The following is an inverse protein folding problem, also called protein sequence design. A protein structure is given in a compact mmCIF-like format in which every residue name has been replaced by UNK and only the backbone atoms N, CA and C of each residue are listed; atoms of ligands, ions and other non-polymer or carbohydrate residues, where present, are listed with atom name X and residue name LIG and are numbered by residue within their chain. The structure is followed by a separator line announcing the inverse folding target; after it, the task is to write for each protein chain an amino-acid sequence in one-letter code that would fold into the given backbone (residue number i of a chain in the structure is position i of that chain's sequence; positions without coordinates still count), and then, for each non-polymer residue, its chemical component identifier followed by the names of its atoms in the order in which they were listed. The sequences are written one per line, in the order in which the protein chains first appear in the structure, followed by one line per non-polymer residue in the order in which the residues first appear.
data_IF_438456612577
#
_entry.id   IF_438456612577
#
_cell.length_a   1.000
_cell.length_b   1.000
_cell.length_c   1.000
_cell.angle_alpha   90.00
_cell.angle_beta   90.00
_cell.angle_gamma   90.00
#
_symmetry.space_group_name_H-M   'P 1'
#
loop_
_entity.id
_entity.type
_entity.pdbx_description
1 polymer ?
#
# COMPACT_ATOMS: atom_id res chain seq x y z
N UNK A 1 -20.11 12.35 3.69
CA UNK A 1 -19.12 12.68 2.96
C UNK A 1 -18.60 11.31 2.74
N UNK A 2 -17.72 10.53 1.61
CA UNK A 2 -17.29 9.28 1.22
C UNK A 2 -15.81 9.24 1.63
N UNK A 3 -15.25 8.28 1.98
CA UNK A 3 -14.39 8.01 2.80
C UNK A 3 -13.05 7.60 2.19
N UNK A 4 -11.81 7.67 1.67
CA UNK A 4 -10.47 6.69 0.83
C UNK A 4 -10.07 6.21 2.50
N UNK A 5 -9.77 5.36 2.54
CA UNK A 5 -8.97 4.41 4.01
C UNK A 5 -7.61 4.00 2.90
N UNK A 6 -6.01 4.39 3.16
CA UNK A 6 -5.20 4.00 2.38
C UNK A 6 -4.56 3.17 3.61
N UNK A 7 -4.49 1.87 2.96
CA UNK A 7 -3.57 1.23 3.97
C UNK A 7 -2.17 1.38 3.29
N UNK A 8 -1.50 1.04 4.74
CA UNK A 8 0.03 1.26 4.81
C UNK A 8 1.26 0.39 5.97
N UNK A 9 2.13 -0.27 4.81
CA UNK A 9 2.88 -1.30 5.72
C UNK A 9 3.17 -2.18 5.17
N UNK A 10 4.47 -2.66 5.26
CA UNK A 10 5.19 -3.95 4.26
C UNK A 10 4.44 -4.94 4.48
N UNK A 11 4.24 -6.20 3.60
CA UNK A 11 4.17 -7.36 3.25
C UNK A 11 3.89 -8.32 5.01
N UNK A 12 2.96 -9.12 5.07
CA UNK A 12 2.87 -9.48 6.40
C UNK A 12 2.19 -8.67 7.82
N UNK A 13 2.56 -7.23 7.46
CA UNK A 13 2.05 -6.18 8.70
C UNK A 13 0.47 -6.33 8.92
N UNK A 14 -0.20 -7.01 8.84
CA UNK A 14 -1.94 -7.33 9.07
C UNK A 14 -2.43 -6.56 8.24
N UNK A 15 -1.92 -5.54 7.19
CA UNK A 15 -3.18 -4.95 6.40
C UNK A 15 -4.49 -5.29 5.92
N UNK A 16 -4.42 -6.60 5.32
CA UNK A 16 -5.28 -6.98 4.70
C UNK A 16 -6.45 -7.34 6.04
N UNK A 17 -5.87 -7.67 7.58
CA UNK A 17 -7.13 -8.12 8.19
C UNK A 17 -7.51 -6.87 8.61
N UNK A 18 -6.41 -5.57 8.69
CA UNK A 18 -7.34 -4.38 9.33
C UNK A 18 -8.30 -3.96 8.18
N UNK A 19 -8.19 -3.77 7.37
CA UNK A 19 -9.31 -3.50 5.81
C UNK A 19 -9.96 -4.53 5.86
N UNK A 20 -9.96 -5.81 6.30
CA UNK A 20 -11.41 -6.27 6.81
C UNK A 20 -12.39 -5.85 7.90
N UNK A 21 -11.71 -5.17 8.83
CA UNK A 21 -12.00 -4.59 10.25
C UNK A 21 -13.14 -3.43 9.64
N UNK A 22 -12.16 -2.28 9.20
CA UNK A 22 -12.86 -1.25 8.46
C UNK A 22 -13.28 -1.08 7.25
N UNK A 23 -13.56 -2.83 6.50
CA UNK A 23 -14.47 -2.41 5.36
C UNK A 23 -16.16 -2.68 6.06
N UNK A 24 -15.96 -3.28 7.11
CA UNK A 24 -16.95 -3.80 8.18
C UNK A 24 -17.93 -2.26 8.38
N UNK A 25 -17.05 -1.75 9.48
CA UNK A 25 -16.97 -0.32 10.01
C UNK A 25 -17.54 0.91 9.05
N UNK A 26 -16.79 1.10 8.12
CA UNK A 26 -17.52 1.54 7.07
C UNK A 26 -18.18 1.60 5.62
N UNK A 27 -18.68 0.25 5.56
CA UNK A 27 -19.30 -0.65 4.60
C UNK A 27 -18.19 0.05 3.40
N UNK A 28 -17.00 -0.01 3.34
CA UNK A 28 -16.33 -0.05 2.35
C UNK A 28 -16.09 -0.76 0.98
N UNK A 29 -15.50 -0.79 -0.53
CA UNK A 29 -15.01 -1.82 -0.98
C UNK A 29 -13.65 -2.08 -0.77
N UNK A 30 -12.83 -2.73 -0.80
CA UNK A 30 -11.30 -3.06 -0.48
C UNK A 30 -10.80 -3.55 -2.23
N UNK A 31 -9.91 -2.32 -2.44
CA UNK A 31 -9.11 -3.40 -3.52
C UNK A 31 -7.65 -2.88 -3.26
N UNK A 32 -7.29 -4.01 -4.04
CA UNK A 32 -5.84 -3.90 -3.95
C UNK A 32 -5.07 -5.20 -5.15
N UNK A 33 -4.20 -4.63 -5.59
CA UNK A 33 -3.19 -4.75 -6.68
C UNK A 33 -2.96 -6.35 -6.91
N UNK A 34 -2.89 -7.28 -5.24
CA UNK A 34 -2.82 -8.34 -5.30
C UNK A 34 -3.98 -9.45 -6.09
N UNK A 35 -5.75 -8.30 -5.71
CA UNK A 35 -6.48 -9.32 -6.44
C UNK A 35 -6.48 -9.32 -7.79
N UNK A 36 -5.48 -9.08 -8.50
CA UNK A 36 -5.48 -8.74 -9.93
C UNK A 36 -4.61 -10.31 -10.41
N UNK A 37 -3.81 -10.72 -9.77
CA UNK A 37 -3.59 -11.96 -9.75
C UNK A 37 -4.17 -13.44 -9.27
N UNK A 38 -5.66 -12.79 -9.11
CA UNK A 38 -6.25 -14.30 -8.34
C UNK A 38 -6.74 -14.55 -9.93
N UNK A 39 -6.70 -15.73 -10.41
CA UNK A 39 -6.96 -16.55 -11.42
C UNK A 39 -7.68 -17.61 -10.68
N UNK A 40 -8.82 -18.03 -11.07
CA UNK A 40 -9.81 -19.27 -10.74
C UNK A 40 -9.82 -19.52 -9.18
N UNK A 41 -9.48 -18.07 -8.16
CA UNK A 41 -9.32 -18.13 -6.70
C UNK A 41 -7.80 -19.06 -6.42
N UNK A 42 -6.74 -19.41 -7.41
CA UNK A 42 -5.42 -19.37 -6.94
C UNK A 42 -4.98 -18.33 -7.27
N UNK A 43 -3.73 -17.74 -6.27
CA UNK A 43 -2.77 -16.40 -6.61
C UNK A 43 -1.76 -16.52 -7.02
N UNK A 44 -1.33 -16.32 -8.58
CA UNK A 44 -0.43 -16.40 -9.69
C UNK A 44 0.00 -15.55 -9.71
N UNK A 45 1.02 -14.87 -9.09
CA UNK A 45 1.72 -14.09 -9.07
C UNK A 45 3.29 -13.83 -10.10
N UNK A 46 2.49 -12.92 -10.81
CA UNK A 46 3.82 -12.73 -11.68
C UNK A 46 4.56 -10.71 -11.32
N UNK A 47 6.04 -11.16 -11.64
CA UNK A 47 6.37 -9.34 -11.14
C UNK A 47 6.23 -8.95 -12.66
N UNK A 48 6.46 -9.18 -13.64
CA UNK A 48 6.49 -8.49 -14.89
C UNK A 48 5.05 -7.71 -15.60
N UNK A 49 4.22 -8.25 -14.11
CA UNK A 49 2.30 -7.69 -14.90
C UNK A 49 2.31 -6.51 -13.08
N UNK A 50 3.46 -6.51 -11.91
CA UNK A 50 3.27 -5.43 -11.26
C UNK A 50 2.53 -4.33 -12.10
N UNK A 51 3.12 -3.83 -12.73
CA UNK A 51 2.72 -2.26 -13.23
C UNK A 51 1.34 -2.31 -14.05
N UNK A 52 1.16 -3.60 -14.65
CA UNK A 52 -0.56 -3.67 -14.65
C UNK A 52 -1.37 -4.12 -14.08
N UNK A 53 -1.21 -4.46 -12.31
CA UNK A 53 -2.19 -4.56 -11.35
C UNK A 53 -2.14 -3.52 -10.59
N UNK A 54 -1.11 -2.66 -10.51
CA UNK A 54 -1.58 -1.25 -10.13
C UNK A 54 -2.24 -0.63 -10.58
N UNK A 55 -2.36 0.00 -11.83
CA UNK A 55 -3.32 0.41 -12.89
C UNK A 55 -4.49 0.00 -12.66
N UNK A 56 -4.57 -1.31 -12.56
CA UNK A 56 -6.09 -2.12 -12.60
C UNK A 56 -6.61 -2.14 -11.09
N UNK A 57 -5.82 -2.00 -9.87
CA UNK A 57 -6.40 -1.31 -8.84
C UNK A 57 -6.94 0.39 -8.73
N UNK A 58 -5.77 1.06 -9.46
CA UNK A 58 -6.49 2.17 -9.50
C UNK A 58 -7.26 2.61 -10.18
N UNK A 59 -7.68 1.89 -11.34
CA UNK A 59 -8.93 1.77 -12.01
C UNK A 59 -10.63 1.28 -11.33
N UNK A 60 -10.03 0.17 -10.85
CA UNK A 60 -10.74 -0.39 -10.02
C UNK A 60 -11.55 0.44 -8.76
N UNK A 61 -10.33 1.32 -8.14
CA UNK A 61 -10.37 2.53 -7.10
C UNK A 61 -11.12 3.85 -7.70
N UNK A 62 -10.88 4.33 -8.66
CA UNK A 62 -11.62 4.84 -9.51
C UNK A 62 -12.90 5.13 -9.98
N UNK A 63 -13.81 3.70 -10.35
CA UNK A 63 -15.09 3.39 -10.52
C UNK A 63 -15.63 3.28 -9.48
N UNK A 64 -15.29 2.93 -8.13
CA UNK A 64 -15.72 2.83 -7.15
C UNK A 64 -16.21 4.42 -6.09
N UNK A 65 -15.02 5.40 -6.57
CA UNK A 65 -15.08 6.86 -6.13
C UNK A 65 -16.58 7.31 -7.05
N UNK A 66 -16.21 7.03 -9.19
CA UNK A 66 -17.66 7.21 -9.39
C UNK A 66 -18.84 7.10 -8.75
N UNK A 67 -19.21 6.08 -8.45
CA UNK A 67 -19.99 5.39 -7.52
C UNK A 67 -20.55 5.88 -6.13
N UNK A 68 -19.51 6.50 -5.61
CA UNK A 68 -20.15 7.47 -4.04
C UNK A 68 -19.72 6.38 -3.05
N UNK A 69 -18.70 5.45 -3.72
CA UNK A 69 -18.49 4.47 -2.71
C UNK A 69 -17.35 4.85 -1.59
N UNK A 70 -17.59 4.07 -0.46
CA UNK A 70 -16.16 4.11 0.81
C UNK A 70 -15.42 3.35 0.20
N UNK A 71 -14.18 3.46 0.21
CA UNK A 71 -12.64 2.62 -0.50
C UNK A 71 -11.79 2.54 0.47
N UNK A 72 -10.92 0.99 0.35
CA UNK A 72 -9.95 1.12 0.90
C UNK A 72 -8.98 0.37 0.24
N UNK A 73 -7.56 1.26 0.06
CA UNK A 73 -6.54 0.82 -1.16
C UNK A 73 -5.58 -0.26 -0.47
N UNK A 74 -5.76 -1.45 -0.76
CA UNK A 74 -4.92 -2.39 0.49
C UNK A 74 -3.99 -2.75 -0.12
N UNK A 75 -2.87 -1.67 -0.73
CA UNK A 75 -1.55 -2.23 -1.07
C UNK A 75 -0.26 -1.56 0.39
N UNK A 76 0.37 -1.86 -0.41
CA UNK A 76 2.11 -1.44 1.04
C UNK A 76 1.87 0.02 1.15
N UNK A 77 1.98 0.51 -0.44
CA UNK A 77 1.52 1.72 -0.16
C UNK A 77 3.06 2.51 0.88
N UNK A 78 4.47 2.28 0.47
CA UNK A 78 5.70 2.54 1.41
C UNK A 78 6.19 4.38 1.14
N UNK A 79 6.09 4.41 -0.35
CA UNK A 79 6.48 5.21 -0.39
C UNK A 79 5.32 6.26 -1.11
N UNK A 80 5.96 7.65 -0.69
CA UNK A 80 4.88 8.61 -0.64
C UNK A 80 4.03 8.54 -2.24
N UNK A 81 5.22 8.35 -3.41
CA UNK A 81 4.37 8.59 -4.58
C UNK A 81 3.58 7.88 -5.02
N UNK A 82 3.33 6.21 -3.96
CA UNK A 82 2.86 5.40 -4.67
C UNK A 82 1.26 5.44 -4.09
N UNK A 83 0.37 6.66 -3.37
CA UNK A 83 -0.39 6.85 -2.73
C UNK A 83 -1.04 8.29 -3.75
N UNK A 84 0.06 8.98 -4.52
CA UNK A 84 -0.47 9.98 -4.59
C UNK A 84 -1.74 9.78 -5.70
N UNK A 85 -1.71 8.57 -7.09
CA UNK A 85 -2.62 8.44 -7.70
C UNK A 85 -4.10 8.62 -6.97
N UNK A 86 -4.03 7.48 -5.53
CA UNK A 86 -5.24 7.75 -4.84
C UNK A 86 -5.61 9.21 -4.00
N UNK A 87 -4.81 9.55 -3.70
CA UNK A 87 -5.02 11.00 -2.91
C UNK A 87 -5.71 12.44 -4.18
N UNK A 88 -4.86 12.19 -5.25
CA UNK A 88 -5.67 12.53 -6.45
C UNK A 88 -6.45 12.74 -6.94
N UNK A 89 -7.44 11.27 -6.76
CA UNK A 89 -8.68 10.64 -7.11
C UNK A 89 -9.74 10.86 -5.79
N UNK A 90 -9.27 11.25 -4.50
CA UNK A 90 -10.03 11.37 -3.12
C UNK A 90 -9.92 12.77 -3.46
N UNK A 91 -9.03 13.99 -3.97
CA UNK A 91 -9.37 15.31 -4.37
C UNK A 91 -10.49 15.46 -4.98
N UNK A 92 -10.07 14.95 -6.28
CA UNK A 92 -11.11 14.99 -7.45
C UNK A 92 -12.67 14.64 -6.99
N UNK A 93 -12.58 13.56 -6.53
CA UNK A 93 -14.14 13.07 -6.39
C UNK A 93 -14.71 13.82 -4.49
N UNK A 94 -13.83 14.37 -4.09
CA UNK A 94 -14.39 14.92 -2.63
C UNK A 94 -14.25 14.34 -1.44
N UNK A 95 -13.16 12.78 -1.94
CA UNK A 95 -13.06 12.03 -0.55
C UNK A 95 -12.39 12.80 0.74
N UNK A 96 -12.67 12.38 1.82
CA UNK A 96 -11.95 13.11 3.20
C UNK A 96 -10.78 10.97 3.06
N UNK A 97 -10.00 11.39 3.04
CA UNK A 97 -8.57 10.86 2.95
C UNK A 97 -8.15 10.37 4.28
N UNK A 98 -7.74 8.95 4.71
CA UNK A 98 -7.57 8.59 5.91
C UNK A 98 -6.40 7.28 5.57
N UNK A 99 -5.09 7.52 6.77
CA UNK A 99 -4.47 6.30 6.59
C UNK A 99 -4.53 5.59 7.93
N UNK A 100 -3.96 4.26 7.17
CA UNK A 100 -4.57 3.31 8.33
C UNK A 100 -2.84 2.25 8.24
N UNK A 101 -2.54 1.67 9.28
CA UNK A 101 -1.64 1.10 9.20
C UNK A 101 -1.84 -0.80 9.61
N UNK A 102 -1.43 -1.64 9.27
CA UNK A 102 -1.65 -2.90 9.53
C UNK A 102 -1.94 -3.31 11.22
N UNK A 103 -2.39 -4.36 11.29
CA UNK A 103 -3.30 -4.66 12.94
C UNK A 103 -1.97 -4.05 13.66
N UNK A 104 -0.77 -4.50 13.57
CA UNK A 104 -0.04 -3.61 14.94
C UNK A 104 0.79 -2.36 14.41
N UNK A 105 1.24 -1.22 14.33
CA UNK A 105 2.03 -0.77 13.83
C UNK A 105 3.35 -0.30 14.39
N UNK A 106 3.61 -1.12 15.36
CA UNK A 106 4.32 -1.32 16.16
C UNK A 106 5.01 -2.41 15.81
N UNK A 107 4.69 -2.95 14.81
CA UNK A 107 4.93 -4.84 13.55
C UNK A 107 6.41 -4.10 12.78
N UNK A 108 6.26 -2.82 12.75
CA UNK A 108 7.41 -2.53 11.48
C UNK A 108 8.43 -1.97 12.05
N UNK A 109 8.17 -1.65 13.47
CA UNK A 109 9.66 -1.26 14.02
C UNK A 109 10.39 -2.44 14.70
N UNK A 110 9.66 -3.41 15.15
CA UNK A 110 10.01 -4.83 15.68
C UNK A 110 10.43 -5.71 14.82
N UNK A 111 9.92 -5.44 13.08
CA UNK A 111 10.49 -6.15 12.07
C UNK A 111 11.75 -5.50 11.67
N UNK A 112 12.06 -4.15 11.57
CA UNK A 112 13.00 -3.66 11.68
C UNK A 112 14.28 -4.19 12.20
N UNK A 113 13.76 -3.89 13.82
CA UNK A 113 14.39 -4.56 14.87
C UNK A 113 15.32 -5.79 14.53
N UNK A 114 14.17 -6.73 14.07
CA UNK A 114 14.43 -8.12 14.25
C UNK A 114 15.46 -8.58 12.66
N UNK A 115 15.02 -7.78 11.27
CA UNK A 115 15.97 -7.62 9.88
C UNK A 115 17.52 -7.50 10.86
N UNK A 116 17.61 -6.95 11.64
CA UNK A 116 18.92 -6.37 12.29
C UNK A 116 20.19 -7.47 12.85
N UNK A 117 18.57 -8.20 13.19
CA UNK A 117 19.33 -9.44 14.06
C UNK A 117 19.32 -10.80 13.48
N UNK A 118 18.97 -10.49 12.07
CA UNK A 118 19.39 -11.72 10.91
C UNK A 118 18.11 -12.68 10.83
N UNK A 119 17.88 -13.73 9.43
CA UNK A 119 16.58 -14.19 8.97
C UNK A 119 15.79 -14.84 9.81
N UNK A 120 16.97 -15.70 10.87
CA UNK A 120 16.01 -16.64 11.64
C UNK A 120 14.88 -16.04 12.54
N UNK A 121 15.34 -14.70 12.80
CA UNK A 121 14.13 -14.10 13.43
C UNK A 121 13.09 -13.70 12.94
N UNK A 122 13.01 -13.51 11.27
CA UNK A 122 12.19 -13.05 10.48
C UNK A 122 11.18 -13.95 10.50
N UNK A 123 11.33 -15.40 10.44
CA UNK A 123 10.69 -16.63 9.92
C UNK A 123 9.27 -16.24 11.54
N UNK A 124 9.30 -15.87 12.50
CA UNK A 124 9.13 -15.87 13.29
C UNK A 124 7.60 -14.83 13.71
N UNK A 125 8.02 -14.08 12.69
CA UNK A 125 6.85 -12.50 12.68
C UNK A 125 6.76 -12.43 11.27
N UNK A 126 6.77 -13.31 10.18
CA UNK A 126 6.43 -13.20 8.75
C UNK A 126 5.29 -14.06 9.01
N UNK A 127 3.90 -13.54 8.72
CA UNK A 127 2.61 -13.80 8.85
C UNK A 127 2.18 -13.45 7.48
N UNK A 128 2.71 -13.15 6.87
CA UNK A 128 2.95 -13.33 4.95
C UNK A 128 2.00 -14.23 4.61
N UNK A 129 0.76 -13.85 3.60
CA UNK A 129 0.30 -15.66 2.93
C UNK A 129 0.69 -15.49 2.06
N UNK A 130 1.70 -14.59 0.86
CA UNK A 130 1.32 -14.57 -0.48
C UNK A 130 3.13 -15.07 -0.60
N UNK A 131 3.56 -16.08 0.35
CA UNK A 131 5.26 -15.88 0.28
C UNK A 131 6.02 -14.84 -0.59
N UNK A 132 5.96 -13.67 0.54
CA UNK A 132 7.18 -12.87 0.07
C UNK A 132 7.90 -12.79 0.62
N UNK A 133 9.57 -12.98 -0.30
CA UNK A 133 10.54 -13.42 0.23
C UNK A 133 11.11 -12.03 0.82
N UNK A 134 11.76 -12.20 1.82
CA UNK A 134 12.05 -11.69 3.08
C UNK A 134 12.86 -10.39 2.65
N UNK A 135 13.89 -10.54 1.44
CA UNK A 135 14.40 -9.15 0.68
C UNK A 135 13.77 -8.27 0.02
N UNK A 136 12.56 -8.72 -0.30
CA UNK A 136 11.40 -7.87 -1.15
C UNK A 136 10.75 -7.05 0.47
N UNK A 137 10.96 -7.74 1.59
CA UNK A 137 10.10 -6.99 2.76
C UNK A 137 11.22 -5.78 3.12
N UNK A 138 12.65 -6.38 2.74
CA UNK A 138 13.88 -5.19 3.18
C UNK A 138 13.72 -4.02 2.64
N UNK A 139 13.44 -4.57 1.30
CA UNK A 139 13.22 -2.85 0.32
C UNK A 139 12.30 -2.11 0.70
N UNK A 140 11.04 -3.44 1.25
CA UNK A 140 10.02 -2.31 1.20
C UNK A 140 9.73 -1.03 2.35
N UNK A 141 10.31 -1.90 3.42
CA UNK A 141 10.56 -1.47 4.73
C UNK A 141 12.07 0.17 4.61
N UNK A 142 13.22 -0.26 3.83
CA UNK A 142 14.09 0.74 3.09
C UNK A 142 13.19 2.42 2.45
N UNK A 143 11.97 1.61 1.96
CA UNK A 143 11.32 3.10 1.51
C UNK A 143 10.68 4.03 1.96
N UNK A 144 9.91 3.42 3.42
CA UNK A 144 9.96 4.17 4.71
C UNK A 144 10.70 5.34 5.31
N UNK A 145 11.93 5.50 5.11
CA UNK A 145 13.18 6.36 5.13
C UNK A 145 13.43 6.16 7.14
N UNK A 146 13.84 7.25 7.87
CA UNK A 146 14.05 6.73 9.04
C UNK A 146 13.26 7.04 10.14
N UNK A 147 11.78 7.72 9.78
CA UNK A 147 11.08 8.00 10.49
C UNK A 147 9.69 7.25 9.45
N UNK A 148 8.77 6.63 10.25
CA UNK A 148 7.64 6.37 9.71
C UNK A 148 6.71 6.82 10.51
N UNK A 149 6.12 7.81 8.93
CA UNK A 149 5.04 9.01 9.67
C UNK A 149 3.92 8.17 9.26
N UNK A 150 3.27 7.96 10.21
CA UNK A 150 1.83 7.06 10.25
C UNK A 150 0.79 7.97 9.50
N UNK A 151 0.73 9.18 9.33
CA UNK A 151 -0.07 10.13 8.83
C UNK A 151 0.91 10.80 8.01
N UNK A 152 0.86 10.48 6.54
CA UNK A 152 1.78 11.51 5.81
C UNK A 152 0.74 13.05 5.70
N UNK A 153 1.75 14.15 5.20
CA UNK A 153 1.00 15.09 4.64
C UNK A 153 0.15 15.06 3.52
N UNK A 154 -0.52 15.41 2.80
CA UNK A 154 -1.58 15.22 1.84
C UNK A 154 -0.67 16.33 0.70
N UNK A 155 -0.23 16.90 0.83
CA UNK A 155 0.40 18.32 0.11
C UNK A 155 1.93 17.36 -0.39
N UNK A 156 2.60 16.47 0.57
CA UNK A 156 3.74 15.99 0.29
C UNK A 156 3.99 14.85 -0.13
N UNK A 157 2.51 13.93 0.13
CA UNK A 157 2.06 13.07 -1.30
C UNK A 157 1.93 13.60 -2.71
N UNK A 158 1.40 14.64 -2.90
CA UNK A 158 1.28 15.55 -4.27
C UNK A 158 1.84 15.76 -4.99
N UNK A 159 3.15 16.46 -4.31
CA UNK A 159 4.30 16.89 -5.21
C UNK A 159 5.22 15.56 -5.13
N UNK A 160 4.94 14.67 -4.91
CA UNK A 160 6.18 13.48 -4.45
C UNK A 160 5.92 12.70 -6.01
N UNK A 161 7.67 12.63 -5.79
CA UNK A 161 7.99 11.82 -7.37
C UNK A 161 7.78 10.32 -7.43
N UNK A 162 7.87 9.64 -8.35
CA UNK A 162 8.15 7.99 -8.85
C UNK A 162 9.80 8.21 -9.25
N UNK A 163 10.28 7.38 -9.04
CA UNK A 163 11.66 7.31 -9.31
C UNK A 163 11.89 6.88 -10.65
N UNK A 164 10.73 6.85 -11.96
CA UNK A 164 10.91 7.53 -13.10
C UNK A 164 11.32 8.63 -13.63
N UNK A 165 10.21 9.99 -13.01
CA UNK A 165 9.74 10.83 -12.66
C UNK A 165 11.15 11.78 -12.78
N UNK A 166 12.13 11.20 -11.42
CA UNK A 166 13.18 11.42 -11.31
C UNK A 166 14.49 11.57 -12.07
N UNK A 167 14.10 10.40 -12.49
CA UNK A 167 14.98 9.96 -13.91
C UNK A 167 15.20 10.84 -14.94
N UNK A 168 13.72 11.16 -15.31
CA UNK A 168 13.68 11.55 -16.40
C UNK A 168 13.98 13.20 -16.73
N UNK A 169 13.56 13.72 -15.35
CA UNK A 169 14.36 14.84 -15.28
C UNK A 169 16.08 15.20 -14.99
N UNK A 170 16.70 14.21 -14.88
CA UNK A 170 17.79 14.40 -14.51
C UNK A 170 18.53 14.00 -16.02
N UNK A 171 17.94 13.36 -17.08
CA UNK A 171 18.35 13.18 -18.54
C UNK A 171 18.11 14.48 -19.05
N UNK A 172 17.08 15.41 -18.41
CA UNK A 172 16.92 17.10 -19.04
C UNK A 172 17.58 18.17 -18.76
N UNK A 173 18.86 17.57 -18.16
CA UNK A 173 19.71 18.98 -17.91
C UNK A 173 21.05 18.42 -17.84
#
# INVERSE_FOLDING_TARGET
MSIMIIMRGPSGSGKTTRARELQKEYNALINSADKYFMVKGEYCFNADQLPAAHNWCQDRTRCACEDGQNVIVDNTNMSLWEMKPYVEMAEEFGYEVKFQWGKNPMFTEALRAVLEMGDKCFAMFNTNKHGTPPEVIFAQLAKLGPCPVFSPDLRDILVSKSPMELAAEKEQV
#
